data_IF_695443554862
#
_entry.id   IF_695443554862
#
_cell.length_a   1.000
_cell.length_b   1.000
_cell.length_c   1.000
_cell.angle_alpha   90.00
_cell.angle_beta   90.00
_cell.angle_gamma   90.00
#
_symmetry.space_group_name_H-M   'P 1'
#
loop_
_entity.id
_entity.type
_entity.pdbx_description
1 polymer ?
#
# COMPACT_ATOMS: atom_id res chain seq x y z
N UNK A 1 -55.89 22.81 -27.77
CA UNK A 1 -54.16 22.14 -28.22
C UNK A 1 -53.89 22.60 -26.64
N UNK A 2 -53.59 23.86 -26.33
CA UNK A 2 -52.71 23.64 -25.11
C UNK A 2 -52.38 23.11 -23.41
N UNK A 3 -53.49 22.88 -23.34
CA UNK A 3 -53.53 21.83 -22.17
C UNK A 3 -52.56 20.60 -22.46
N UNK A 4 -52.77 19.64 -23.35
CA UNK A 4 -51.94 18.50 -22.97
C UNK A 4 -50.47 18.56 -23.22
N UNK A 5 -50.14 20.09 -23.55
CA UNK A 5 -48.54 19.80 -23.88
C UNK A 5 -48.24 20.10 -22.40
N UNK A 6 -48.78 20.74 -21.75
CA UNK A 6 -48.79 20.98 -19.76
C UNK A 6 -48.77 19.00 -19.28
N UNK A 7 -49.18 18.50 -19.68
CA UNK A 7 -49.55 17.31 -19.35
C UNK A 7 -48.53 16.27 -19.58
N UNK A 8 -48.03 16.49 -20.93
CA UNK A 8 -46.76 15.93 -21.49
C UNK A 8 -45.31 16.55 -20.85
N UNK A 9 -45.80 17.96 -20.58
CA UNK A 9 -44.01 18.30 -20.12
C UNK A 9 -43.96 17.67 -18.58
N UNK A 10 -45.01 17.28 -17.76
CA UNK A 10 -44.76 17.03 -16.36
C UNK A 10 -44.61 15.90 -16.48
N UNK A 11 -45.04 14.88 -17.48
CA UNK A 11 -44.97 13.59 -17.77
C UNK A 11 -43.38 13.47 -17.65
N UNK A 12 -42.76 14.30 -18.81
CA UNK A 12 -41.23 13.77 -19.10
C UNK A 12 -40.25 14.43 -17.71
N UNK A 13 -40.83 15.63 -16.95
CA UNK A 13 -40.70 16.29 -15.64
C UNK A 13 -40.23 14.80 -15.09
N UNK A 14 -41.72 14.03 -14.61
CA UNK A 14 -41.63 12.99 -13.87
C UNK A 14 -40.69 11.49 -14.57
N UNK A 15 -40.96 11.49 -15.71
CA UNK A 15 -39.78 10.50 -16.14
C UNK A 15 -37.87 10.71 -15.92
N UNK A 16 -37.73 12.42 -16.15
CA UNK A 16 -36.36 12.48 -15.86
C UNK A 16 -36.50 12.89 -14.41
N UNK A 17 -37.69 13.09 -13.41
CA UNK A 17 -37.01 12.72 -11.99
C UNK A 17 -36.56 11.14 -11.34
N UNK A 18 -37.48 10.08 -11.96
CA UNK A 18 -37.66 9.04 -12.13
C UNK A 18 -35.80 8.53 -12.74
N UNK A 19 -35.62 8.77 -13.53
CA UNK A 19 -34.36 8.59 -14.11
C UNK A 19 -33.18 9.24 -13.14
N UNK A 20 -33.26 10.47 -12.43
CA UNK A 20 -32.34 11.32 -11.17
C UNK A 20 -32.20 10.21 -10.28
N UNK A 21 -33.31 9.50 -9.83
CA UNK A 21 -33.49 8.74 -8.60
C UNK A 21 -33.31 7.35 -8.31
N UNK A 22 -33.37 6.50 -9.75
CA UNK A 22 -32.56 5.41 -10.20
C UNK A 22 -30.48 5.61 -9.94
N UNK A 23 -30.53 6.33 -10.59
CA UNK A 23 -28.99 7.08 -10.52
C UNK A 23 -28.58 7.53 -8.95
N UNK A 24 -29.26 6.84 -7.77
CA UNK A 24 -28.40 6.71 -6.57
C UNK A 24 -27.23 5.26 -7.08
N UNK A 25 -26.74 6.25 -7.34
CA UNK A 25 -25.33 5.17 -7.47
C UNK A 25 -25.00 3.74 -6.07
N UNK A 26 -25.43 2.72 -5.76
CA UNK A 26 -25.66 1.96 -4.79
C UNK A 26 -24.20 2.80 -4.26
N UNK A 27 -24.47 3.51 -2.72
CA UNK A 27 -23.19 3.77 -1.86
C UNK A 27 -21.89 2.98 -1.83
N UNK A 28 -21.16 3.09 -2.93
CA UNK A 28 -20.46 2.43 -2.93
C UNK A 28 -19.25 2.00 -1.57
N UNK A 29 -19.26 0.43 -1.62
CA UNK A 29 -18.51 0.32 -0.40
C UNK A 29 -16.87 0.51 0.06
N UNK A 30 -16.76 1.70 -0.05
CA UNK A 30 -15.70 2.23 -0.13
C UNK A 30 -14.12 2.27 -0.47
N UNK A 31 -14.25 0.78 -1.02
CA UNK A 31 -12.86 0.18 -1.63
C UNK A 31 -12.19 1.12 -3.16
N UNK A 32 -11.02 1.51 -3.17
CA UNK A 32 -10.85 1.68 -4.52
C UNK A 32 -10.30 0.44 -5.08
N UNK A 33 -11.03 0.63 -5.98
CA UNK A 33 -11.02 -0.23 -7.53
C UNK A 33 -10.68 -0.02 -8.80
N UNK A 34 -10.38 -0.48 -9.43
CA UNK A 34 -9.62 -0.26 -11.05
C UNK A 34 -10.71 -0.19 -12.62
N UNK A 35 -10.75 0.74 -12.74
CA UNK A 35 -11.18 0.78 -14.27
C UNK A 35 -10.44 1.11 -15.46
N UNK A 36 -9.64 0.31 -16.08
CA UNK A 36 -9.04 0.55 -17.21
C UNK A 36 -7.75 0.83 -15.97
N UNK A 37 -6.79 2.04 -16.91
CA UNK A 37 -5.57 2.82 -16.32
C UNK A 37 -5.98 3.54 -14.98
N UNK A 38 -7.07 3.47 -14.41
CA UNK A 38 -7.43 4.36 -13.31
C UNK A 38 -8.46 4.13 -12.04
N UNK A 39 -7.53 4.55 -11.00
CA UNK A 39 -8.32 4.10 -9.48
C UNK A 39 -9.77 4.68 -9.70
N UNK A 40 -10.64 4.01 -9.05
CA UNK A 40 -12.21 4.37 -8.79
C UNK A 40 -12.62 4.52 -7.80
N UNK A 41 -13.19 4.97 -7.14
CA UNK A 41 -13.90 5.19 -5.47
C UNK A 41 -15.29 5.87 -6.08
N UNK A 42 -15.85 4.40 -5.58
CA UNK A 42 -17.60 5.13 -5.55
C UNK A 42 -18.07 5.66 -6.90
N UNK A 43 -17.36 4.75 -7.78
CA UNK A 43 -18.40 5.14 -9.05
C UNK A 43 -17.01 5.98 -9.79
N UNK A 44 -16.55 7.08 -8.60
CA UNK A 44 -15.90 8.59 -9.39
C UNK A 44 -14.53 8.25 -9.16
N UNK A 45 -13.53 8.57 -10.59
CA UNK A 45 -12.23 8.81 -10.82
C UNK A 45 -11.58 8.84 -9.26
N UNK A 46 -11.12 8.17 -8.96
CA UNK A 46 -9.84 8.50 -7.41
C UNK A 46 -8.20 9.31 -8.13
N UNK A 47 -7.87 10.45 -7.64
CA UNK A 47 -6.92 10.63 -7.96
C UNK A 47 -5.40 10.39 -6.61
N UNK A 48 -4.50 9.86 -6.58
CA UNK A 48 -3.76 9.41 -5.04
C UNK A 48 -3.12 10.36 -5.07
N UNK A 49 -2.86 11.18 -4.00
CA UNK A 49 -1.57 12.25 -3.63
C UNK A 49 -1.36 11.87 -2.36
N UNK A 50 -0.28 11.48 -2.31
CA UNK A 50 0.23 10.78 -0.94
C UNK A 50 1.67 11.20 -0.33
N UNK A 51 2.11 10.35 0.80
CA UNK A 51 3.40 10.19 1.23
C UNK A 51 3.50 8.59 1.82
N UNK A 52 5.27 8.59 1.80
CA UNK A 52 5.53 7.78 2.75
C UNK A 52 5.62 8.11 4.04
N UNK A 53 5.32 7.28 5.48
CA UNK A 53 5.69 7.18 6.33
C UNK A 53 5.93 6.13 7.23
N UNK A 54 7.08 5.40 6.97
CA UNK A 54 7.49 3.81 7.19
C UNK A 54 7.07 3.59 8.50
N UNK A 55 7.73 4.55 9.52
CA UNK A 55 7.52 4.61 10.99
C UNK A 55 6.20 4.58 12.01
N UNK A 56 5.49 4.73 11.46
CA UNK A 56 3.85 4.99 12.13
C UNK A 56 3.39 3.87 12.96
N UNK A 57 3.61 2.53 12.71
CA UNK A 57 3.21 1.66 13.49
C UNK A 57 4.18 1.60 14.41
N UNK A 58 5.52 1.59 14.44
CA UNK A 58 6.66 1.56 15.25
C UNK A 58 6.18 2.49 16.39
N UNK A 59 5.81 4.30 16.19
CA UNK A 59 5.79 5.38 16.95
C UNK A 59 4.03 4.77 17.97
N UNK A 60 3.37 4.29 16.96
CA UNK A 60 2.12 3.89 17.35
C UNK A 60 1.91 2.90 18.41
N UNK A 61 2.82 1.58 18.54
CA UNK A 61 2.96 1.12 19.24
C UNK A 61 3.23 1.71 20.77
N UNK A 62 3.77 2.86 20.98
CA UNK A 62 3.77 3.26 22.34
C UNK A 62 2.91 3.92 22.36
N UNK A 63 1.74 3.76 23.32
CA UNK A 63 0.71 4.70 23.31
C UNK A 63 1.05 6.40 23.93
N UNK A 64 2.05 6.80 24.30
CA UNK A 64 2.65 7.77 24.84
C UNK A 64 3.15 8.92 23.00
N UNK A 65 3.25 8.00 21.93
CA UNK A 65 3.66 8.43 21.12
C UNK A 65 2.70 8.77 20.06
N UNK A 66 1.58 8.10 19.90
CA UNK A 66 0.36 8.28 19.67
C UNK A 66 -0.01 9.45 18.92
N UNK A 67 0.00 10.43 19.70
CA UNK A 67 -0.31 11.96 19.33
C UNK A 67 0.02 12.22 18.14
N UNK A 68 1.42 11.93 17.64
CA UNK A 68 2.41 11.83 16.50
C UNK A 68 1.66 11.59 15.12
N UNK A 69 1.20 10.43 15.49
CA UNK A 69 0.57 9.30 14.06
C UNK A 69 -0.52 10.39 13.88
N UNK A 70 -1.74 11.08 14.94
CA UNK A 70 -2.66 11.64 14.84
C UNK A 70 -2.26 13.37 14.15
N UNK A 71 -1.31 13.36 15.07
CA UNK A 71 -0.68 15.09 13.95
C UNK A 71 -0.24 14.47 12.07
N UNK A 72 0.55 13.64 12.02
CA UNK A 72 0.42 13.17 10.83
C UNK A 72 -0.56 13.25 9.60
N UNK A 73 -1.46 12.44 10.22
CA UNK A 73 -3.01 12.27 8.92
C UNK A 73 -3.27 13.61 9.52
N UNK A 74 -3.81 14.33 10.72
CA UNK A 74 -4.15 15.77 10.39
C UNK A 74 -3.77 16.52 9.35
N UNK A 75 -1.84 16.64 9.69
CA UNK A 75 -1.65 17.52 8.53
C UNK A 75 -1.58 17.10 7.03
N UNK A 76 -1.44 15.79 6.81
CA UNK A 76 -1.96 15.44 5.65
C UNK A 76 -3.11 15.17 4.84
N UNK A 77 -4.05 15.54 5.77
CA UNK A 77 -5.28 15.63 5.50
C UNK A 77 -5.58 17.15 5.49
N UNK A 78 -5.27 18.20 5.96
CA UNK A 78 -5.90 19.34 5.60
C UNK A 78 -4.73 20.06 4.68
N UNK A 79 -3.73 19.18 4.23
CA UNK A 79 -3.25 19.73 2.83
C UNK A 79 -3.60 18.91 1.49
N UNK A 80 -4.49 18.47 1.75
CA UNK A 80 -5.19 17.56 0.47
C UNK A 80 -4.68 16.13 -0.07
N UNK A 81 -3.85 15.94 0.96
CA UNK A 81 -3.20 14.19 0.72
C UNK A 81 -4.32 12.73 1.37
N UNK A 82 -4.38 12.37 0.30
CA UNK A 82 -5.24 11.26 -0.04
C UNK A 82 -5.06 9.82 0.55
N UNK A 83 -3.29 9.63 0.39
CA UNK A 83 -2.82 8.38 0.61
C UNK A 83 -1.88 8.57 1.45
N UNK A 84 -1.70 7.30 2.22
CA UNK A 84 -0.38 7.25 3.25
C UNK A 84 0.20 5.68 3.10
N UNK A 85 1.82 5.71 2.33
CA UNK A 85 2.27 4.54 2.03
C UNK A 85 3.16 4.10 3.66
N UNK A 86 2.76 3.17 4.22
CA UNK A 86 3.56 2.56 5.33
C UNK A 86 3.99 1.24 5.06
N UNK A 87 4.62 0.34 6.85
CA UNK A 87 4.98 -0.47 6.55
C UNK A 87 3.89 -1.85 7.53
N UNK A 88 3.52 -2.68 6.94
CA UNK A 88 2.80 -3.47 7.90
C UNK A 88 4.12 -5.17 8.41
N UNK A 89 5.21 -4.52 8.54
CA UNK A 89 6.22 -5.64 8.37
C UNK A 89 7.16 -4.80 9.87
N UNK A 90 7.76 -5.27 11.00
CA UNK A 90 8.96 -5.62 11.23
C UNK A 90 9.50 -6.65 12.13
N UNK A 91 10.09 -7.13 11.57
CA UNK A 91 11.00 -9.11 11.45
C UNK A 91 12.41 -8.99 12.03
N UNK A 92 11.70 -9.74 13.10
CA UNK A 92 13.08 -9.67 14.42
C UNK A 92 13.61 -8.37 14.47
N UNK A 93 14.86 -8.37 15.46
CA UNK A 93 15.28 -7.24 16.00
C UNK A 93 14.74 -6.52 17.22
N UNK A 94 15.01 -5.24 17.32
CA UNK A 94 14.44 -4.03 18.39
C UNK A 94 13.42 -4.23 18.28
N UNK A 95 11.87 -4.44 19.25
CA UNK A 95 10.58 -4.27 18.95
C UNK A 95 9.99 -4.58 17.91
N UNK A 96 10.34 -5.48 17.39
CA UNK A 96 9.62 -6.40 16.08
C UNK A 96 7.53 -6.45 16.27
N UNK A 97 7.34 -6.34 14.95
CA UNK A 97 6.00 -6.86 14.50
C UNK A 97 6.24 -8.54 15.04
N UNK A 98 6.78 -8.84 14.45
CA UNK A 98 6.99 -10.37 13.56
C UNK A 98 8.79 -10.76 14.41
N UNK A 99 8.43 -11.62 15.27
CA UNK A 99 9.94 -11.42 16.27
C UNK A 99 10.20 -13.16 15.79
N UNK A 100 9.09 -13.96 15.15
CA UNK A 100 10.20 -15.53 14.75
C UNK A 100 8.87 -15.63 13.91
N UNK A 101 8.96 -16.63 12.73
CA UNK A 101 8.20 -16.78 11.41
C UNK A 101 6.83 -17.57 12.64
N UNK A 102 5.53 -16.72 12.54
CA UNK A 102 4.04 -16.87 12.90
C UNK A 102 4.12 -16.79 14.23
N UNK A 103 5.11 -15.79 14.62
CA UNK A 103 4.75 -15.15 16.21
C UNK A 103 4.89 -13.61 16.47
N UNK A 104 3.93 -12.97 16.93
CA UNK A 104 3.57 -11.42 16.94
C UNK A 104 3.52 -10.92 18.25
N UNK A 105 4.28 -9.49 17.80
CA UNK A 105 4.13 -8.73 19.05
C UNK A 105 2.39 -7.94 18.92
N UNK A 106 1.92 -8.35 20.28
CA UNK A 106 0.41 -7.63 19.82
C UNK A 106 0.42 -6.43 19.95
N UNK A 107 1.67 -5.54 20.87
CA UNK A 107 1.59 -4.26 21.58
C UNK A 107 2.32 -3.86 20.09
N UNK A 108 2.66 -3.89 19.03
CA UNK A 108 3.22 -3.77 17.68
C UNK A 108 1.96 -3.63 16.57
N UNK A 109 1.39 -5.05 17.19
CA UNK A 109 -0.23 -5.13 15.83
C UNK A 109 -1.50 -4.20 16.66
N UNK A 110 -1.06 -3.64 17.86
CA UNK A 110 -2.28 -2.47 18.22
C UNK A 110 -1.42 -1.20 17.87
N UNK A 111 -0.40 -0.89 17.54
CA UNK A 111 -0.22 0.13 16.61
C UNK A 111 -0.65 0.32 15.63
N UNK A 112 -0.46 -0.61 15.13
CA UNK A 112 -0.82 -1.04 13.57
C UNK A 112 -2.35 -0.90 13.32
N UNK A 113 -2.95 -1.53 14.22
CA UNK A 113 -4.48 -0.93 14.70
C UNK A 113 -4.59 0.59 14.42
N UNK A 114 -4.25 1.37 15.47
CA UNK A 114 -4.37 2.83 15.66
C UNK A 114 -4.37 3.42 14.52
N UNK A 115 -2.99 2.95 13.88
CA UNK A 115 -2.65 3.74 12.31
C UNK A 115 -3.78 3.27 11.54
N UNK A 116 -4.42 2.54 11.00
CA UNK A 116 -5.79 2.26 10.15
C UNK A 116 -7.04 2.57 10.87
N UNK A 117 -7.22 3.28 12.44
CA UNK A 117 -8.29 3.74 13.17
C UNK A 117 -8.31 5.19 12.33
N UNK A 118 -7.16 6.23 12.71
CA UNK A 118 -6.68 7.07 12.29
C UNK A 118 -6.29 7.39 11.15
N UNK A 119 -5.71 6.75 9.98
CA UNK A 119 -5.93 7.19 8.65
C UNK A 119 -7.55 7.27 8.53
N UNK A 120 -8.62 6.49 8.40
CA UNK A 120 -9.76 6.19 8.55
C UNK A 120 -10.46 7.57 8.80
N UNK A 121 -10.06 8.07 10.32
CA UNK A 121 -10.99 9.16 10.94
C UNK A 121 -10.64 10.81 9.77
N UNK A 122 -8.87 10.84 9.54
CA UNK A 122 -8.83 11.81 9.09
C UNK A 122 -8.76 11.18 6.94
N UNK A 123 -9.77 10.51 6.67
CA UNK A 123 -10.03 10.15 5.29
C UNK A 123 -9.15 9.87 4.54
N UNK A 124 -7.69 9.34 5.04
CA UNK A 124 -6.49 9.10 4.52
C UNK A 124 -6.46 7.28 3.86
N UNK A 125 -6.15 6.81 2.45
CA UNK A 125 -5.69 5.56 2.60
C UNK A 125 -4.72 5.18 2.37
N UNK A 126 -4.61 4.19 3.28
CA UNK A 126 -3.67 3.07 3.23
C UNK A 126 -2.81 1.85 2.47
N UNK A 127 -1.44 2.15 2.04
CA UNK A 127 -0.83 1.41 1.40
C UNK A 127 -0.23 0.13 2.15
N UNK A 128 -0.33 -1.05 2.65
CA UNK A 128 0.12 -1.76 3.72
C UNK A 128 1.97 -2.47 3.16
N UNK A 129 2.90 -2.39 3.01
CA UNK A 129 3.74 -3.45 2.72
C UNK A 129 3.95 -4.38 3.71
N UNK A 130 4.09 -5.73 3.03
CA UNK A 130 4.22 -6.85 3.75
C UNK A 130 5.96 -7.13 4.50
N UNK A 131 6.97 -7.18 3.36
CA UNK A 131 8.54 -6.98 3.69
C UNK A 131 9.23 -5.95 3.18
N UNK A 132 10.42 -6.13 3.62
CA UNK A 132 11.33 -5.45 2.89
C UNK A 132 12.53 -5.78 2.18
N UNK A 133 13.03 -5.57 1.24
CA UNK A 133 13.97 -6.25 0.25
C UNK A 133 15.36 -6.20 1.33
N UNK A 134 15.55 -4.83 1.50
CA UNK A 134 16.69 -4.34 2.83
C UNK A 134 16.26 -5.06 4.26
N UNK A 135 17.61 -5.05 4.55
CA UNK A 135 17.75 -5.16 6.33
C UNK A 135 17.21 -4.36 7.31
N UNK A 136 16.59 -2.73 6.44
CA UNK A 136 15.71 -2.30 7.54
C UNK A 136 14.41 -2.59 8.13
N UNK A 137 14.68 -2.72 9.27
CA UNK A 137 13.11 -3.67 10.07
C UNK A 137 13.27 -4.99 9.74
N UNK A 138 14.39 -5.78 9.47
CA UNK A 138 14.23 -7.02 9.00
C UNK A 138 14.23 -7.39 7.69
N UNK A 139 13.05 -7.78 6.72
CA UNK A 139 12.84 -7.97 5.30
C UNK A 139 13.40 -9.52 4.75
N UNK A 140 13.60 -9.66 3.58
CA UNK A 140 13.90 -10.88 3.19
C UNK A 140 15.18 -11.88 3.65
N UNK A 141 16.13 -11.23 4.01
CA UNK A 141 17.06 -11.82 4.81
C UNK A 141 16.54 -12.33 6.31
N UNK A 142 16.05 -11.66 6.97
CA UNK A 142 15.89 -11.76 8.18
C UNK A 142 14.85 -13.34 7.87
N UNK A 143 14.12 -13.39 6.95
CA UNK A 143 13.26 -14.36 6.77
C UNK A 143 14.40 -15.54 6.53
N UNK A 144 15.27 -15.79 5.51
CA UNK A 144 16.37 -16.58 4.98
C UNK A 144 17.10 -17.10 6.60
N UNK A 145 17.45 -16.30 7.18
CA UNK A 145 18.12 -16.79 8.49
C UNK A 145 17.14 -17.23 9.65
N UNK A 146 16.01 -17.22 9.42
CA UNK A 146 14.66 -17.57 9.92
C UNK A 146 14.68 -19.27 9.82
N UNK A 147 14.96 -19.67 8.40
CA UNK A 147 14.76 -20.85 7.49
C UNK A 147 16.32 -21.36 8.05
N UNK A 148 17.48 -20.42 7.77
CA UNK A 148 18.78 -21.17 8.40
C UNK A 148 19.10 -21.69 9.58
N UNK A 149 18.21 -20.98 10.84
CA UNK A 149 18.24 -21.84 12.07
C UNK A 149 17.27 -22.60 12.25
N UNK A 150 16.67 -23.21 10.95
CA UNK A 150 15.66 -24.81 11.12
C UNK A 150 16.71 -25.54 10.62
N UNK A 151 18.02 -25.43 9.78
CA UNK A 151 18.81 -26.03 9.42
C UNK A 151 18.54 -26.41 8.00
N UNK A 152 17.73 -25.15 7.08
CA UNK A 152 18.24 -24.94 5.40
C UNK A 152 18.83 -24.70 5.15
N UNK A 153 19.38 -25.21 4.21
CA UNK A 153 20.88 -24.69 3.49
C UNK A 153 20.51 -23.56 2.53
N UNK A 154 20.88 -22.04 2.55
CA UNK A 154 20.76 -20.75 1.77
C UNK A 154 21.35 -19.92 1.34
N UNK A 155 22.30 -20.37 0.29
CA UNK A 155 23.45 -19.74 0.50
C UNK A 155 23.40 -18.14 0.18
N UNK A 156 22.22 -17.85 -0.41
CA UNK A 156 21.87 -16.52 -0.81
C UNK A 156 20.39 -15.91 0.03
N UNK A 157 20.10 -14.32 0.18
CA UNK A 157 18.88 -13.58 0.51
C UNK A 157 18.00 -13.92 -0.19
N UNK A 158 17.97 -14.19 -1.60
CA UNK A 158 17.17 -14.19 -2.69
C UNK A 158 16.23 -16.41 -2.87
N UNK A 159 17.26 -16.53 -1.65
CA UNK A 159 16.63 -17.58 -1.28
C UNK A 159 14.86 -17.08 -0.94
N UNK A 160 15.20 -16.34 -0.13
CA UNK A 160 13.20 -15.71 -0.06
C UNK A 160 12.59 -15.86 -1.16
N UNK A 161 13.04 -16.08 -2.44
CA UNK A 161 11.38 -16.00 -3.79
C UNK A 161 11.43 -17.59 -3.79
N UNK A 162 13.27 -18.32 -3.70
CA UNK A 162 12.47 -19.81 -4.56
C UNK A 162 12.27 -20.62 -3.33
N UNK A 163 13.10 -20.73 -1.68
CA UNK A 163 12.71 -21.83 -0.86
C UNK A 163 11.24 -22.11 0.01
N UNK A 164 10.87 -23.16 -0.91
CA UNK A 164 8.80 -23.41 -0.08
C UNK A 164 8.91 -23.09 1.55
N UNK A 165 9.90 -23.32 2.18
CA UNK A 165 10.18 -22.92 3.52
C UNK A 165 9.90 -20.99 3.72
N UNK A 166 10.43 -20.24 2.76
CA UNK A 166 11.12 -19.12 3.33
C UNK A 166 9.44 -18.63 2.68
N UNK A 167 8.91 -18.97 1.44
CA UNK A 167 7.82 -18.68 0.94
C UNK A 167 6.23 -18.86 1.98
N UNK A 168 6.17 -20.16 2.67
CA UNK A 168 5.85 -20.49 3.31
C UNK A 168 5.67 -19.50 4.78
N UNK A 169 6.41 -19.02 5.39
CA UNK A 169 6.76 -18.25 6.46
C UNK A 169 6.50 -16.56 5.91
N UNK A 170 6.50 -16.40 4.44
CA UNK A 170 5.99 -15.13 4.02
C UNK A 170 4.28 -15.55 3.98
N UNK A 171 3.94 -16.49 3.58
CA UNK A 171 2.27 -16.52 3.03
C UNK A 171 1.75 -16.30 4.45
N UNK A 172 2.15 -16.95 5.69
CA UNK A 172 1.91 -17.21 7.07
C UNK A 172 1.35 -15.99 7.23
N UNK A 173 2.72 -14.88 7.06
CA UNK A 173 2.60 -13.75 7.54
C UNK A 173 1.74 -12.35 6.60
N UNK A 174 1.53 -13.11 5.41
CA UNK A 174 0.69 -12.28 5.07
C UNK A 174 -0.72 -11.97 5.53
N UNK A 175 -0.86 -13.92 5.32
CA UNK A 175 -2.29 -14.29 6.18
C UNK A 175 -2.65 -13.35 7.18
N UNK A 176 -1.63 -13.51 8.38
CA UNK A 176 -2.04 -13.24 9.99
C UNK A 176 -2.36 -11.70 9.51
N UNK A 177 -1.82 -11.05 8.60
CA UNK A 177 -1.78 -9.28 8.83
C UNK A 177 -3.60 -9.09 7.92
N UNK A 178 -3.81 -9.75 6.88
CA UNK A 178 -5.23 -9.58 6.17
C UNK A 178 -6.38 -10.07 6.72
N UNK A 179 -6.29 -11.38 7.45
CA UNK A 179 -7.03 -12.05 8.74
C UNK A 179 -6.98 -10.94 10.03
N UNK A 180 -6.30 -10.01 10.42
CA UNK A 180 -6.18 -9.75 11.65
C UNK A 180 -7.77 -8.56 11.70
N UNK A 181 -8.12 -9.09 13.22
CA UNK A 181 -8.89 -8.06 13.49
C UNK A 181 -8.80 -6.98 14.29
N UNK A 182 -8.91 -5.68 13.72
CA UNK A 182 -8.47 -4.31 14.31
C UNK A 182 -9.34 -4.23 15.74
N UNK A 183 -8.21 -3.86 17.14
CA UNK A 183 -8.77 -3.77 18.06
C UNK A 183 -9.48 -2.33 18.34
N UNK A 184 -9.30 -1.40 17.05
CA UNK A 184 -10.40 -0.19 17.43
C UNK A 184 -11.62 -0.20 17.00
N UNK A 185 -11.30 -0.34 15.49
CA UNK A 185 -12.34 -0.41 14.13
C UNK A 185 -13.52 -1.65 14.75
N UNK A 186 -12.82 -3.05 14.87
CA UNK A 186 -13.73 -3.85 15.12
C UNK A 186 -13.67 -4.58 13.77
N UNK A 187 -12.58 -3.87 12.77
CA UNK A 187 -13.02 -4.51 11.28
C UNK A 187 -12.12 -5.41 11.05
N UNK A 188 -12.14 -6.45 10.58
CA UNK A 188 -10.87 -7.52 9.99
C UNK A 188 -10.37 -6.44 8.99
N UNK A 189 -9.01 -6.36 8.53
CA UNK A 189 -8.19 -5.68 7.79
C UNK A 189 -8.46 -6.09 6.30
N UNK A 190 -9.06 -7.14 5.67
CA UNK A 190 -8.82 -7.33 4.73
C UNK A 190 -10.55 -6.81 3.82
N UNK A 191 -11.28 -6.81 5.01
CA UNK A 191 -12.51 -5.81 4.99
C UNK A 191 -12.88 -4.47 5.50
N UNK A 192 -11.42 -4.06 5.79
CA UNK A 192 -11.17 -2.23 5.89
C UNK A 192 -10.93 -1.69 4.40
N UNK A 193 -11.79 -0.85 4.19
CA UNK A 193 -11.62 0.26 2.81
C UNK A 193 -11.08 1.04 3.35
N UNK A 194 -10.56 1.53 4.47
CA UNK A 194 -9.48 2.32 4.74
C UNK A 194 -7.91 1.65 4.18
N UNK A 195 -7.45 0.76 3.96
CA UNK A 195 -6.58 0.35 3.02
C UNK A 195 -6.73 0.23 1.59
N UNK A 196 -5.98 0.71 0.98
CA UNK A 196 -6.50 0.90 -0.44
C UNK A 196 -5.63 -0.12 -1.53
N UNK A 197 -4.48 -0.97 -0.68
CA UNK A 197 -3.89 -1.75 -1.53
C UNK A 197 -2.97 -2.26 -0.56
N UNK A 198 -3.09 -3.51 -0.79
CA UNK A 198 -1.86 -4.11 -0.31
C UNK A 198 -0.18 -4.32 -1.49
N UNK A 199 0.89 -4.24 -0.38
CA UNK A 199 2.17 -3.88 -1.55
C UNK A 199 2.77 -4.98 -0.75
N UNK A 200 3.34 -6.35 -1.70
CA UNK A 200 4.11 -7.37 -1.47
C UNK A 200 5.29 -7.75 -0.61
N UNK A 201 6.33 -6.63 -1.40
CA UNK A 201 7.52 -5.97 -0.95
C UNK A 201 7.52 -4.47 -1.06
N UNK A 202 8.68 -3.80 -0.39
CA UNK A 202 9.74 -2.85 -0.71
C UNK A 202 10.66 -2.75 -1.30
N UNK A 203 10.93 -2.63 -2.74
CA UNK A 203 11.82 -2.74 -3.38
C UNK A 203 12.81 -3.82 -3.38
N UNK A 204 11.90 -4.57 -4.03
CA UNK A 204 12.46 -6.09 -4.18
C UNK A 204 13.10 -6.14 -5.47
N UNK A 205 14.63 -6.75 -4.94
CA UNK A 205 15.49 -7.47 -5.98
C UNK A 205 15.86 -9.03 -5.85
N UNK A 206 16.62 -9.14 -7.05
CA UNK A 206 16.78 -11.05 -7.28
C UNK A 206 17.85 -10.59 -7.80
N UNK A 207 19.35 -10.11 -7.29
CA UNK A 207 20.50 -10.40 -7.82
C UNK A 207 21.12 -11.90 -8.66
N UNK A 208 20.80 -12.75 -7.97
CA UNK A 208 20.88 -13.79 -8.34
C UNK A 208 20.10 -14.31 -9.73
N UNK A 209 19.25 -13.75 -10.12
CA UNK A 209 18.74 -13.67 -11.20
C UNK A 209 18.24 -12.28 -12.13
N UNK A 210 18.88 -11.95 -13.15
CA UNK A 210 18.76 -10.90 -13.64
C UNK A 210 18.04 -10.97 -15.43
N UNK A 211 17.33 -12.20 -15.51
CA UNK A 211 16.12 -12.23 -15.94
C UNK A 211 14.77 -11.93 -15.90
N UNK A 212 14.96 -11.16 -14.15
CA UNK A 212 13.51 -11.01 -13.35
C UNK A 212 12.80 -12.01 -13.40
N UNK A 213 12.88 -13.24 -14.47
CA UNK A 213 11.69 -14.15 -14.31
C UNK A 213 11.31 -14.85 -12.70
N UNK A 214 12.75 -15.06 -12.04
CA UNK A 214 12.24 -15.08 -10.54
C UNK A 214 11.20 -14.75 -9.90
N UNK A 215 11.66 -13.36 -9.54
CA UNK A 215 10.92 -12.41 -9.00
C UNK A 215 9.33 -11.98 -9.69
N UNK A 216 9.21 -12.49 -10.79
CA UNK A 216 7.83 -12.16 -11.77
C UNK A 216 6.92 -13.28 -11.17
N UNK A 217 7.88 -14.80 -10.88
CA UNK A 217 7.14 -15.48 -10.56
C UNK A 217 6.08 -15.91 -9.34
N UNK A 218 7.38 -15.20 -8.45
CA UNK A 218 7.01 -15.12 -7.11
C UNK A 218 6.04 -14.21 -6.59
N UNK A 219 5.97 -13.17 -7.13
CA UNK A 219 4.51 -12.33 -7.51
C UNK A 219 3.36 -12.89 -7.79
N UNK A 220 3.17 -13.45 -9.23
CA UNK A 220 2.14 -14.03 -9.24
C UNK A 220 1.30 -15.08 -8.31
N UNK A 221 2.63 -15.87 -8.12
CA UNK A 221 1.82 -16.82 -7.26
C UNK A 221 0.83 -16.21 -5.55
N UNK A 222 2.23 -15.25 -5.18
CA UNK A 222 1.81 -14.19 -3.95
C UNK A 222 0.39 -13.76 -4.38
N UNK A 223 0.24 -13.07 -5.22
CA UNK A 223 -0.64 -12.48 -6.27
C UNK A 223 -2.17 -13.14 -6.71
N UNK A 224 -1.79 -14.14 -6.72
CA UNK A 224 -2.99 -14.98 -6.60
C UNK A 224 -3.50 -15.83 -5.33
N UNK A 225 -2.91 -15.58 -3.85
CA UNK A 225 -3.06 -15.86 -2.69
C UNK A 225 -3.75 -15.10 -2.25
N UNK A 226 -3.69 -13.56 -2.55
CA UNK A 226 -4.24 -12.26 -1.97
C UNK A 226 -5.14 -11.73 -2.51
N UNK A 227 -5.67 -12.00 -3.85
CA UNK A 227 -6.75 -11.75 -4.39
C UNK A 227 -8.27 -12.47 -4.04
N UNK A 228 -7.45 -14.56 -3.70
CA UNK A 228 -8.58 -14.70 -3.05
C UNK A 228 -8.82 -14.84 -2.40
N UNK A 229 -8.42 -14.10 -1.50
CA UNK A 229 -8.73 -14.07 0.27
C UNK A 229 -8.62 -12.83 0.93
N UNK A 230 -8.61 -11.19 -0.36
CA UNK A 230 -9.41 -10.28 0.41
C UNK A 230 -9.84 -9.98 -0.99
N UNK A 231 -10.87 -8.56 -0.33
CA UNK A 231 -11.73 -8.28 -1.70
C UNK A 231 -10.97 -6.76 -1.93
N UNK A 232 -9.49 -7.07 -2.54
CA UNK A 232 -8.92 -5.71 -3.03
C UNK A 232 -7.91 -6.21 -3.43
N UNK A 233 -6.96 -4.97 -4.36
CA UNK A 233 -5.90 -4.95 -5.23
C UNK A 233 -4.79 -5.73 -4.45
N UNK A 234 -3.42 -6.05 -4.86
CA UNK A 234 -2.16 -6.45 -5.02
C UNK A 234 -1.65 -5.61 -5.99
N UNK A 235 -0.16 -5.00 -5.16
CA UNK A 235 0.78 -4.05 -6.00
C UNK A 235 2.01 -5.31 -6.47
N UNK A 236 2.27 -5.18 -7.62
CA UNK A 236 3.26 -5.95 -8.08
C UNK A 236 4.71 -4.81 -7.97
N UNK A 237 5.83 -4.97 -7.64
CA UNK A 237 6.98 -4.22 -7.61
C UNK A 237 7.71 -4.24 -9.35
N UNK A 238 8.38 -2.68 -9.56
CA UNK A 238 9.34 -2.72 -10.64
C UNK A 238 10.13 -3.43 -11.35
N UNK A 239 10.56 -4.37 -10.42
CA UNK A 239 12.11 -4.97 -10.62
C UNK A 239 11.56 -6.24 -11.65
N UNK A 240 10.34 -6.32 -11.48
CA UNK A 240 9.69 -7.50 -12.16
C UNK A 240 9.48 -7.88 -13.37
N UNK A 241 9.64 -7.17 -14.44
CA UNK A 241 9.43 -6.82 -16.29
C UNK A 241 10.21 -6.97 -16.85
N UNK A 242 9.75 -7.41 -18.10
CA UNK A 242 10.50 -7.21 -19.15
C UNK A 242 11.28 -5.45 -19.68
N UNK A 243 12.34 -5.78 -19.94
CA UNK A 243 12.98 -4.51 -20.82
C UNK A 243 12.14 -4.55 -22.32
N UNK A 244 11.35 -3.30 -22.39
CA UNK A 244 11.13 -2.58 -24.04
C UNK A 244 10.74 -1.23 -23.54
N UNK A 245 11.84 0.05 -24.72
CA UNK A 245 12.04 1.24 -24.28
C UNK A 245 10.20 2.21 -24.81
N UNK A 246 9.54 2.77 -24.16
CA UNK A 246 9.35 4.43 -25.19
C UNK A 246 8.70 5.15 -23.61
N UNK A 247 8.50 6.53 -23.91
CA UNK A 247 8.76 7.60 -23.40
C UNK A 247 7.16 8.00 -22.73
N UNK A 248 7.33 8.99 -21.66
CA UNK A 248 6.55 9.86 -21.09
C UNK A 248 5.62 9.86 -20.04
N UNK A 249 5.47 9.77 -18.66
CA UNK A 249 4.54 10.47 -17.93
C UNK A 249 4.61 11.38 -16.49
N UNK A 250 4.69 12.41 -16.88
CA UNK A 250 4.88 13.77 -15.51
C UNK A 250 4.50 13.64 -14.01
N UNK A 251 4.99 13.89 -13.39
CA UNK A 251 4.84 13.89 -12.00
C UNK A 251 5.05 15.55 -11.17
N UNK A 252 4.38 15.94 -10.84
CA UNK A 252 4.40 16.96 -9.61
C UNK A 252 4.68 16.80 -8.31
N UNK A 253 5.53 16.45 -7.61
CA UNK A 253 5.32 16.46 -6.01
C UNK A 253 5.62 18.00 -5.43
N UNK A 254 4.92 18.00 -4.38
CA UNK A 254 4.66 19.45 -3.67
C UNK A 254 5.37 19.12 -1.98
N UNK A 255 6.25 17.82 -2.09
CA UNK A 255 7.08 17.98 -0.73
C UNK A 255 7.76 18.71 -0.13
N UNK A 256 8.15 19.92 -1.04
CA UNK A 256 8.72 20.98 -0.04
C UNK A 256 7.67 22.18 0.41
N UNK A 257 6.47 21.84 0.12
CA UNK A 257 5.52 22.68 1.23
C UNK A 257 5.27 21.98 2.95
N UNK A 258 5.28 20.80 2.51
CA UNK A 258 5.12 19.77 3.87
C UNK A 258 6.54 19.80 4.78
N UNK A 259 7.82 19.96 4.57
CA UNK A 259 8.81 19.97 5.00
C UNK A 259 9.10 21.29 6.20
N UNK A 260 8.10 22.31 6.36
CA UNK A 260 8.15 23.57 6.91
C UNK A 260 7.23 23.54 7.86
N UNK A 261 6.35 22.38 7.80
CA UNK A 261 5.52 22.33 9.00
C UNK A 261 5.36 21.26 9.89
N UNK A 262 6.48 20.35 9.92
CA UNK A 262 7.06 19.55 10.59
C UNK A 262 7.99 19.86 11.67
N UNK A 263 8.35 21.13 11.84
CA UNK A 263 9.22 21.19 12.74
C UNK A 263 9.07 21.41 14.72
N UNK A 264 8.07 20.59 14.73
CA UNK A 264 8.01 20.02 15.92
C UNK A 264 8.51 18.74 16.84
N UNK A 265 9.04 17.62 15.59
CA UNK A 265 9.17 16.49 15.57
C UNK A 265 11.26 16.68 16.54
N UNK A 266 11.43 16.49 17.61
CA UNK A 266 12.84 16.50 18.35
C UNK A 266 14.14 15.78 17.54
N UNK A 267 15.01 16.53 16.89
CA UNK A 267 16.09 16.22 15.71
C UNK A 267 16.29 14.65 15.93
N UNK A 268 15.87 14.02 16.88
CA UNK A 268 17.34 12.80 17.38
C UNK A 268 16.43 11.64 16.57
N UNK A 269 15.49 11.60 15.47
CA UNK A 269 15.21 10.39 15.05
C UNK A 269 14.90 10.67 13.60
N UNK A 270 15.42 11.70 13.28
CA UNK A 270 15.11 12.13 11.87
C UNK A 270 17.46 11.98 11.63
N UNK A 271 17.67 10.40 10.98
CA UNK A 271 19.24 11.10 10.05
C UNK A 271 18.83 11.40 8.92
N UNK A 272 19.03 12.63 8.40
CA UNK A 272 19.73 13.21 7.33
C UNK A 272 21.05 12.95 6.77
N UNK A 273 21.60 13.05 5.72
CA UNK A 273 22.83 13.15 5.30
C UNK A 273 22.78 12.82 3.62
N UNK A 274 23.09 13.71 3.04
CA UNK A 274 23.23 13.68 1.57
C UNK A 274 24.40 12.64 0.79
N UNK A 275 23.72 12.31 -0.62
CA UNK A 275 24.23 11.67 -1.97
C UNK A 275 23.84 11.25 -2.95
N UNK A 276 23.87 11.08 -3.97
CA UNK A 276 23.87 10.24 -5.49
C UNK A 276 22.32 9.84 -5.89
N UNK A 277 21.76 10.65 -7.17
CA UNK A 277 20.93 9.69 -8.16
C UNK A 277 21.29 9.20 -9.12
N UNK A 278 21.10 7.66 -9.31
CA UNK A 278 20.38 7.86 -10.74
C UNK A 278 19.44 6.07 -10.68
N UNK A 279 18.88 6.18 -12.10
CA UNK A 279 17.66 5.11 -11.84
C UNK A 279 16.08 4.81 -11.82
N UNK A 280 15.02 5.07 -12.19
CA UNK A 280 14.93 4.37 -13.57
C UNK A 280 13.23 5.21 -13.87
N UNK A 281 13.45 6.26 -14.67
CA UNK A 281 12.45 5.99 -15.47
C UNK A 281 12.40 5.71 -16.89
N UNK A 282 11.76 4.63 -17.12
CA UNK A 282 10.86 4.38 -18.11
C UNK A 282 10.55 3.02 -18.62
N UNK A 283 9.24 2.11 -18.23
CA UNK A 283 8.83 0.87 -18.48
C UNK A 283 8.42 0.00 -17.96
N UNK A 284 7.15 0.87 -17.20
CA UNK A 284 6.02 0.70 -16.95
C UNK A 284 4.78 0.22 -17.47
N UNK A 285 4.94 1.11 -18.50
CA UNK A 285 3.62 0.99 -19.31
C UNK A 285 2.81 0.17 -20.06
N UNK A 286 4.15 -0.52 -21.17
CA UNK A 286 2.99 -1.71 -21.82
C UNK A 286 2.75 -3.17 -20.87
N UNK A 287 3.61 -3.31 -20.15
CA UNK A 287 2.74 -4.33 -19.34
C UNK A 287 1.62 -4.93 -18.43
N UNK A 288 1.72 -3.46 -18.07
CA UNK A 288 0.48 -3.31 -17.33
C UNK A 288 -0.90 -3.12 -18.41
N UNK A 289 -0.47 -2.52 -19.65
CA UNK A 289 -1.51 -1.82 -20.86
C UNK A 289 -2.31 -3.06 -21.31
N UNK A 290 -1.31 -4.26 -21.04
CA UNK A 290 -2.04 -5.96 -21.56
C UNK A 290 -3.34 -6.49 -20.58
N UNK A 291 -2.58 -5.69 -19.28
CA UNK A 291 -3.62 -6.14 -18.35
C UNK A 291 -4.89 -5.38 -17.76
N UNK A 292 -5.05 -4.08 -18.17
CA UNK A 292 -5.93 -2.93 -18.13
C UNK A 292 -5.52 -2.76 -16.06
N UNK A 293 -4.35 -2.91 -15.62
CA UNK A 293 -4.16 -3.00 -14.05
C UNK A 293 -3.19 -1.08 -13.69
N UNK A 294 -3.96 -0.26 -13.15
CA UNK A 294 -3.78 0.63 -12.62
C UNK A 294 -2.24 0.82 -11.53
N UNK A 295 -1.58 1.81 -12.16
CA UNK A 295 0.14 1.89 -11.13
C UNK A 295 -0.19 2.66 -10.38
N UNK A 296 0.54 2.56 -9.17
CA UNK A 296 0.67 3.08 -8.57
C UNK A 296 2.48 3.31 -8.33
N UNK A 297 3.27 4.60 -8.58
CA UNK A 297 4.84 4.52 -9.18
C UNK A 297 5.11 5.49 -7.80
N UNK A 298 6.00 4.83 -7.03
CA UNK A 298 6.56 5.26 -5.63
C UNK A 298 7.72 6.04 -6.63
N UNK A 299 7.75 7.25 -6.49
CA UNK A 299 8.84 8.07 -7.08
C UNK A 299 9.43 9.05 -6.01
N UNK A 300 10.47 8.09 -5.77
CA UNK A 300 11.84 8.63 -4.79
C UNK A 300 12.22 9.69 -5.31
N UNK A 301 12.58 11.04 -4.88
CA UNK A 301 13.27 11.90 -5.30
C UNK A 301 14.14 11.99 -4.18
N UNK A 302 14.81 10.78 -4.23
CA UNK A 302 16.77 11.28 -3.96
C UNK A 302 17.46 12.52 -5.23
N UNK A 303 17.75 13.33 -4.12
CA UNK A 303 18.99 14.42 -4.61
C UNK A 303 20.38 13.73 -4.91
N UNK A 304 21.12 14.03 -6.20
CA UNK A 304 22.75 13.94 -6.19
C UNK A 304 23.30 14.90 -5.07
#
# INVERSE_FOLDING_TARGET
MKKWGLFLLIALLMIQQESHLQNVEAAGDGFIQTRGMRFVLNGSPYYANGFNAYWLMYVASDPSQRNKVTSAFQQASRHGLTVARTWAFSDGGYRPLQYSPGSYNENMFKGLDFVISEARKYGIKLILSFVNNYESLGGKKQYVEWAKSQGQYLSSEDGFFTSPVVKGYYKNHVKTVITRHNSMTGLVYKDDSTIMAWELMNEPRCTSDLSGKTIQRAVQNCAATLQAKAKMMTRVPRSMLPIKRSSEVRWVSSSARFRSALGLIHPGWIGFTPKFIQSTLLTAVDALRKKKCPILIDNHLRET
#
